data_IF_671840732707
#
_entry.id   IF_671840732707
#
_cell.length_a   1.000
_cell.length_b   1.000
_cell.length_c   1.000
_cell.angle_alpha   90.00
_cell.angle_beta   90.00
_cell.angle_gamma   90.00
#
_symmetry.space_group_name_H-M   'P 1'
#
loop_
_entity.id
_entity.type
_entity.pdbx_description
1 polymer ?
#
# COMPACT_ATOMS: atom_id res chain seq x y z
N UNK A 1 -17.44 21.67 -4.46
CA UNK A 1 -16.15 21.02 -4.45
C UNK A 1 -16.15 19.75 -4.19
N UNK A 2 -15.31 18.83 -4.50
CA UNK A 2 -15.67 17.20 -3.87
C UNK A 2 -15.40 17.17 -2.39
N UNK A 3 -14.44 18.22 -1.96
CA UNK A 3 -14.68 17.91 -0.19
C UNK A 3 -15.93 18.09 0.32
N UNK A 4 -16.73 18.95 -0.16
CA UNK A 4 -17.85 19.09 0.45
C UNK A 4 -18.59 18.20 0.55
N UNK A 5 -18.73 17.45 -0.96
CA UNK A 5 -19.55 15.83 -0.96
C UNK A 5 -19.02 14.97 -0.32
N UNK A 6 -18.02 15.13 0.13
CA UNK A 6 -17.06 14.02 1.22
C UNK A 6 -17.27 13.81 2.52
N UNK A 7 -17.52 15.50 3.10
CA UNK A 7 -17.53 15.81 4.59
C UNK A 7 -19.08 15.18 4.94
N UNK A 8 -19.88 15.64 4.08
CA UNK A 8 -21.48 14.73 4.42
C UNK A 8 -21.57 13.12 4.26
N UNK A 9 -20.23 12.42 3.46
CA UNK A 9 -20.71 11.47 3.09
C UNK A 9 -19.88 10.41 4.80
N UNK A 10 -20.34 9.07 4.84
CA UNK A 10 -19.70 8.55 5.72
C UNK A 10 -18.43 7.49 5.45
N UNK A 11 -18.41 7.37 3.82
CA UNK A 11 -17.40 6.29 3.09
C UNK A 11 -17.52 6.36 1.98
N UNK A 12 -16.10 6.76 1.23
CA UNK A 12 -15.66 7.19 0.04
C UNK A 12 -14.86 6.26 -0.53
N UNK A 13 -15.43 5.87 -1.62
CA UNK A 13 -14.88 4.94 -2.74
C UNK A 13 -13.46 5.16 -3.14
N UNK A 14 -12.58 3.93 -2.92
CA UNK A 14 -11.36 3.97 -3.42
C UNK A 14 -10.94 2.97 -4.22
N UNK A 15 -11.01 2.85 -5.89
CA UNK A 15 -10.78 1.53 -6.30
C UNK A 15 -9.77 1.77 -6.80
N UNK A 16 -8.81 0.64 -6.88
CA UNK A 16 -7.87 0.23 -7.91
C UNK A 16 -8.00 1.11 -8.88
N UNK A 17 -7.02 2.09 -9.56
CA UNK A 17 -7.49 3.26 -10.26
C UNK A 17 -7.75 4.75 -9.67
N UNK A 18 -6.54 5.46 -10.34
CA UNK A 18 -5.80 6.83 -10.00
C UNK A 18 -4.52 6.17 -8.60
N UNK A 19 -3.75 7.16 -8.99
CA UNK A 19 -2.37 6.50 -8.42
C UNK A 19 -2.31 6.55 -6.92
N UNK A 20 -1.02 6.00 -6.13
CA UNK A 20 -1.07 6.35 -4.98
C UNK A 20 -1.11 7.42 -4.24
N UNK A 21 -0.86 8.42 -4.66
CA UNK A 21 -0.78 9.91 -4.36
C UNK A 21 -1.91 10.79 -4.81
N UNK A 22 -3.16 9.70 -5.44
CA UNK A 22 -4.20 10.43 -5.94
C UNK A 22 -5.04 11.37 -4.91
N UNK A 23 -5.04 12.57 -5.42
CA UNK A 23 -5.71 13.61 -4.80
C UNK A 23 -7.22 13.43 -3.69
N UNK A 24 -7.77 12.14 -4.33
CA UNK A 24 -9.20 11.56 -3.19
C UNK A 24 -8.55 11.17 -1.94
N UNK A 25 -7.90 10.48 -2.19
CA UNK A 25 -7.37 9.98 -0.51
C UNK A 25 -7.16 10.73 0.54
N UNK A 26 -6.50 12.17 0.00
CA UNK A 26 -5.98 13.02 1.02
C UNK A 26 -6.89 13.63 1.19
N UNK A 27 -8.30 14.22 0.17
CA UNK A 27 -9.39 14.52 0.54
C UNK A 27 -10.30 13.98 1.50
N UNK A 28 -10.54 12.33 0.74
CA UNK A 28 -11.32 11.76 1.91
C UNK A 28 -10.85 11.78 3.68
N UNK A 29 -9.38 11.80 3.32
CA UNK A 29 -8.82 11.60 5.16
C UNK A 29 -8.92 13.28 5.99
N UNK A 30 -8.46 14.35 4.68
CA UNK A 30 -8.99 15.51 5.15
C UNK A 30 -10.35 15.88 6.03
N UNK A 31 -11.34 15.29 4.97
CA UNK A 31 -12.73 15.58 5.32
C UNK A 31 -13.20 14.28 6.40
N UNK A 32 -12.31 13.51 7.01
CA UNK A 32 -13.36 12.55 7.45
C UNK A 32 -14.22 11.44 6.98
N UNK A 33 -13.88 11.46 5.94
CA UNK A 33 -14.84 10.73 5.21
C UNK A 33 -14.16 9.12 5.17
N UNK A 34 -14.76 7.96 5.52
CA UNK A 34 -13.89 6.71 5.73
C UNK A 34 -13.62 5.86 4.39
N UNK A 35 -12.09 6.17 3.92
CA UNK A 35 -11.74 5.65 2.93
C UNK A 35 -12.13 3.99 2.61
N UNK A 36 -12.78 3.62 1.11
CA UNK A 36 -12.99 2.66 1.08
C UNK A 36 -12.02 1.73 0.27
N UNK A 37 -11.33 1.02 0.36
CA UNK A 37 -10.22 0.73 -0.56
C UNK A 37 -10.40 -0.39 -1.12
N UNK A 38 -10.00 -0.54 -2.43
CA UNK A 38 -10.37 -1.71 -3.38
C UNK A 38 -9.19 -1.92 -3.77
N UNK A 39 -8.69 -2.51 -3.25
CA UNK A 39 -7.45 -2.98 -4.47
C UNK A 39 -6.90 -4.09 -3.90
N UNK A 40 -6.21 -4.74 -4.26
CA UNK A 40 -5.34 -6.27 -3.90
C UNK A 40 -4.16 -5.92 -3.48
N UNK A 41 -3.22 -4.96 -4.20
CA UNK A 41 -1.81 -4.68 -4.20
C UNK A 41 -1.72 -3.19 -4.22
N UNK A 42 -2.54 -2.55 -3.71
CA UNK A 42 -2.09 -0.24 -3.75
C UNK A 42 -1.27 -0.48 -2.56
N UNK A 43 -0.30 0.43 -2.45
CA UNK A 43 0.41 0.98 -1.58
C UNK A 43 -0.21 2.03 -1.04
N UNK A 44 0.26 2.26 0.03
CA UNK A 44 -0.57 4.08 0.34
C UNK A 44 0.66 4.70 1.14
N UNK A 45 0.29 5.76 0.81
CA UNK A 45 1.31 6.69 1.91
C UNK A 45 1.03 6.61 3.37
N UNK A 46 2.80 7.14 3.69
CA UNK A 46 3.24 6.35 5.09
C UNK A 46 2.73 5.72 6.22
N UNK A 47 2.61 4.17 4.97
CA UNK A 47 2.15 3.03 5.59
C UNK A 47 2.90 2.53 7.38
N UNK A 48 4.34 3.34 6.72
CA UNK A 48 5.50 2.72 8.12
C UNK A 48 5.23 3.45 9.28
N UNK A 49 3.98 4.56 9.45
CA UNK A 49 3.88 5.09 10.42
C UNK A 49 2.36 5.06 10.94
N UNK A 50 0.74 5.25 9.80
CA UNK A 50 -0.15 4.86 9.86
C UNK A 50 -0.63 3.76 9.16
N UNK A 51 -1.42 3.34 10.23
CA UNK A 51 -1.82 1.56 10.61
C UNK A 51 -3.20 2.27 9.61
N UNK A 52 -3.11 1.89 8.44
CA UNK A 52 -4.44 1.97 7.66
C UNK A 52 -5.55 1.04 8.37
N UNK A 53 -5.67 -0.17 8.75
CA UNK A 53 -6.38 -0.64 9.27
C UNK A 53 -7.77 -0.45 10.43
N UNK A 54 -6.91 0.88 10.73
CA UNK A 54 -7.82 1.78 11.65
C UNK A 54 -8.61 3.28 11.43
N UNK A 55 -8.26 3.31 9.91
CA UNK A 55 -9.06 4.39 9.33
C UNK A 55 -9.63 3.79 8.16
N UNK A 56 -9.32 2.53 7.76
CA UNK A 56 -9.97 2.28 5.59
C UNK A 56 -10.71 1.41 6.49
N UNK A 57 -11.33 0.87 5.14
CA UNK A 57 -12.04 -0.52 5.21
C UNK A 57 -11.33 -0.89 3.68
N UNK A 58 -11.07 -1.80 3.88
CA UNK A 58 -10.07 -2.79 2.33
C UNK A 58 -11.38 -4.16 2.10
N UNK A 59 -11.41 -4.18 0.97
CA UNK A 59 -12.63 -4.95 0.33
C UNK A 59 -11.34 -5.33 -0.71
N UNK A 60 -10.94 -6.58 -1.50
CA UNK A 60 -10.72 -7.24 -2.25
C UNK A 60 -11.47 -6.93 -3.76
N UNK A 61 -10.42 -7.09 -5.08
CA UNK A 61 -11.15 -6.42 -6.10
C UNK A 61 -12.61 -7.34 -6.34
N UNK A 62 -12.40 -9.17 -6.29
CA UNK A 62 -13.25 -9.94 -7.13
C UNK A 62 -14.66 -9.71 -5.81
N UNK A 63 -13.79 -9.43 -4.93
CA UNK A 63 -15.70 -9.04 -4.04
C UNK A 63 -16.05 -7.96 -4.41
N UNK A 64 -15.76 -7.05 -4.69
CA UNK A 64 -16.28 -5.63 -4.40
C UNK A 64 -16.77 -5.77 -6.02
N UNK A 65 -16.45 -6.52 -6.88
CA UNK A 65 -17.57 -6.60 -8.65
C UNK A 65 -18.78 -7.17 -8.05
N UNK A 66 -18.75 -8.29 -7.21
CA UNK A 66 -19.99 -9.05 -7.05
C UNK A 66 -21.29 -7.85 -6.17
N UNK A 67 -22.27 -7.90 -7.09
CA UNK A 67 -23.51 -6.96 -7.58
C UNK A 67 -24.41 -6.78 -5.66
N UNK A 68 -24.50 -5.38 -5.34
CA UNK A 68 -24.86 -5.20 -3.71
C UNK A 68 -23.88 -5.78 -3.30
N UNK A 69 -22.24 -6.31 -3.10
CA UNK A 69 -21.50 -6.91 -2.02
C UNK A 69 -21.38 -5.40 -1.50
N UNK A 70 -20.59 -4.21 -1.75
CA UNK A 70 -20.11 -3.51 -0.97
C UNK A 70 -21.07 -2.70 -0.29
N UNK A 71 -22.51 -2.43 -0.76
CA UNK A 71 -23.00 -1.55 0.09
C UNK A 71 -23.76 -2.39 1.00
N UNK A 72 -24.14 -3.98 0.90
CA UNK A 72 -24.25 -5.06 1.80
C UNK A 72 -23.41 -4.57 3.48
N UNK A 73 -21.92 -4.81 3.28
CA UNK A 73 -20.88 -5.37 3.97
C UNK A 73 -21.08 -3.50 4.16
N UNK A 74 -20.94 -2.24 3.95
CA UNK A 74 -20.93 -1.07 4.44
C UNK A 74 -22.15 -0.63 5.74
N UNK A 75 -23.12 -0.93 5.01
CA UNK A 75 -24.50 -1.19 6.01
C UNK A 75 -24.12 -1.99 7.35
N UNK A 76 -23.42 -2.83 6.79
CA UNK A 76 -23.08 -3.75 8.43
C UNK A 76 -22.21 -2.88 9.61
N UNK A 77 -21.90 -2.01 8.88
CA UNK A 77 -20.80 -1.55 9.65
C UNK A 77 -21.53 -0.60 11.17
N UNK A 78 -21.62 -0.92 11.83
CA UNK A 78 -22.09 0.18 13.33
C UNK A 78 -21.65 1.45 13.10
N UNK A 79 -22.90 2.48 13.78
CA UNK A 79 -22.31 4.06 14.13
C UNK A 79 -21.22 3.93 15.14
N UNK A 80 -20.96 3.14 16.20
CA UNK A 80 -19.71 2.97 16.95
C UNK A 80 -18.20 2.58 16.38
N UNK A 81 -18.32 1.97 15.50
CA UNK A 81 -17.12 1.38 14.33
C UNK A 81 -16.97 2.88 13.56
N UNK A 82 -17.82 3.35 13.00
CA UNK A 82 -17.85 4.37 12.42
C UNK A 82 -16.84 5.82 12.93
N UNK A 83 -17.96 6.30 14.39
CA UNK A 83 -17.06 6.82 15.22
C UNK A 83 -15.75 6.52 15.46
N UNK A 84 -15.19 5.33 15.48
CA UNK A 84 -14.03 5.24 16.06
C UNK A 84 -13.34 5.32 14.98
N UNK A 85 -13.24 4.73 13.44
CA UNK A 85 -12.65 5.13 12.13
C UNK A 85 -12.25 6.70 12.06
N UNK A 86 -13.36 7.73 12.16
CA UNK A 86 -13.11 9.26 12.04
C UNK A 86 -12.21 9.88 13.10
N UNK A 87 -12.37 9.25 14.71
CA UNK A 87 -11.44 9.67 15.50
C UNK A 87 -9.73 9.29 15.10
N UNK A 88 -9.56 8.14 14.65
CA UNK A 88 -8.75 8.01 14.20
C UNK A 88 -8.25 8.36 13.09
N UNK A 89 -8.88 8.57 11.94
CA UNK A 89 -8.34 9.93 10.73
C UNK A 89 -8.39 11.38 11.21
N UNK A 90 -8.76 11.58 12.39
CA UNK A 90 -8.92 12.98 12.64
C UNK A 90 -7.21 12.92 13.50
N UNK A 91 -6.68 11.73 14.03
CA UNK A 91 -5.37 12.04 14.44
C UNK A 91 -4.27 11.92 13.78
N UNK A 92 -4.66 11.15 12.36
CA UNK A 92 -3.58 10.96 11.75
C UNK A 92 -3.64 12.53 10.01
N UNK A 93 -4.77 13.37 10.53
CA UNK A 93 -5.22 14.19 9.62
C UNK A 93 -4.09 15.12 9.35
N UNK A 94 -3.40 15.62 10.04
CA UNK A 94 -2.40 16.57 9.85
C UNK A 94 -0.86 15.65 8.98
N UNK A 95 -1.15 14.41 8.63
CA UNK A 95 -0.11 13.94 7.63
C UNK A 95 -0.32 14.18 6.02
N UNK A 96 -1.31 14.59 5.80
CA UNK A 96 -2.38 14.67 4.88
C UNK A 96 -2.77 16.06 4.77
N UNK A 97 -2.53 17.02 5.22
CA UNK A 97 -2.43 18.62 5.48
C UNK A 97 -1.36 19.32 4.70
N UNK A 98 -1.23 19.95 3.61
CA UNK A 98 0.09 20.34 3.12
C UNK A 98 0.49 21.73 3.91
N UNK A 99 -0.41 22.03 4.74
CA UNK A 99 -0.20 23.36 5.42
C UNK A 99 0.25 23.26 6.85
N UNK A 100 -0.11 22.34 7.54
CA UNK A 100 0.95 21.92 8.80
C UNK A 100 2.16 21.52 8.47
N UNK A 101 3.28 22.36 9.05
CA UNK A 101 4.76 22.65 9.37
C UNK A 101 5.41 21.05 9.44
N UNK A 102 4.40 20.02 10.42
CA UNK A 102 4.58 18.63 11.04
C UNK A 102 3.77 17.91 9.91
N UNK A 103 3.65 18.30 8.95
CA UNK A 103 2.87 17.43 8.77
C UNK A 103 3.20 16.81 6.68
N UNK A 104 2.79 16.73 6.19
CA UNK A 104 2.55 16.01 4.70
C UNK A 104 4.24 15.95 4.42
N UNK A 105 4.35 17.11 4.23
CA UNK A 105 5.31 17.77 3.44
C UNK A 105 7.05 17.02 4.26
N UNK A 106 7.31 17.38 5.87
CA UNK A 106 8.12 16.55 6.57
C UNK A 106 7.99 15.71 6.76
N UNK A 107 7.01 14.58 6.21
CA UNK A 107 6.97 13.12 6.47
C UNK A 107 6.76 12.39 4.81
N UNK A 108 7.30 13.05 4.28
CA UNK A 108 7.81 12.77 2.82
C UNK A 108 9.26 13.09 2.47
N UNK A 109 9.72 14.18 3.18
CA UNK A 109 11.49 14.81 3.96
C UNK A 109 12.06 13.40 4.71
N UNK A 110 11.35 12.87 5.73
CA UNK A 110 11.27 11.82 6.46
C UNK A 110 11.57 10.66 5.88
N UNK A 111 10.30 10.59 5.16
CA UNK A 111 10.29 9.11 4.09
C UNK A 111 11.79 8.78 3.09
N UNK A 112 11.92 9.85 2.42
CA UNK A 112 13.35 10.35 1.60
C UNK A 112 14.57 10.11 2.18
N UNK A 113 14.85 10.53 3.36
CA UNK A 113 15.89 10.46 3.78
C UNK A 113 16.28 9.09 4.68
N UNK A 114 15.46 8.19 5.22
CA UNK A 114 15.46 6.66 5.46
C UNK A 114 15.22 6.09 3.97
N UNK A 115 14.75 6.27 2.88
CA UNK A 115 15.15 5.14 1.59
C UNK A 115 16.04 5.62 0.49
N UNK A 116 16.85 6.30 0.80
CA UNK A 116 17.89 7.13 -0.01
C UNK A 116 19.00 6.43 -0.18
N UNK A 117 19.64 6.28 1.53
CA UNK A 117 20.65 5.36 1.69
C UNK A 117 20.74 4.41 0.83
N UNK A 118 19.64 2.98 0.84
CA UNK A 118 19.58 2.08 0.38
C UNK A 118 19.43 1.87 -1.17
N UNK A 119 18.60 3.03 -1.54
CA UNK A 119 18.67 3.17 -2.68
C UNK A 119 19.96 3.63 -3.91
N UNK A 120 20.78 4.06 -3.23
CA UNK A 120 22.39 4.54 -3.19
C UNK A 120 23.29 3.32 -2.79
N UNK A 121 23.19 2.70 -2.01
CA UNK A 121 24.04 1.34 -2.48
C UNK A 121 23.56 0.55 -3.58
N UNK A 122 21.89 0.06 -3.71
CA UNK A 122 21.38 -0.37 -4.87
C UNK A 122 22.17 -0.35 -5.98
N UNK A 123 22.27 1.51 -6.69
CA UNK A 123 22.64 1.63 -7.28
C UNK A 123 24.25 1.21 -7.83
N UNK A 124 24.89 1.63 -6.82
CA UNK A 124 26.62 1.05 -6.97
C UNK A 124 26.61 -0.76 -6.66
N UNK A 125 25.97 -1.30 -6.19
CA UNK A 125 25.92 -2.09 -6.57
C UNK A 125 25.44 -3.17 -8.37
N UNK A 126 24.85 -2.26 -8.78
CA UNK A 126 24.24 -2.73 -9.58
C UNK A 126 25.08 -2.11 -10.89
N UNK A 127 26.21 -0.99 -10.87
CA UNK A 127 27.02 -0.55 -11.15
C UNK A 127 28.59 -1.46 -11.14
N UNK A 128 28.58 -1.95 -9.92
CA UNK A 128 29.51 -3.19 -10.18
C UNK A 128 29.29 -4.64 -10.76
N UNK A 129 27.88 -4.65 -10.87
CA UNK A 129 27.59 -6.25 -11.89
C UNK A 129 28.33 -5.81 -13.06
N UNK A 130 29.44 -5.84 -13.21
CA UNK A 130 29.80 -5.99 -15.28
C UNK A 130 28.50 -6.75 -15.81
N UNK A 131 28.00 -6.01 -16.98
CA UNK A 131 26.88 -6.70 -17.63
C UNK A 131 27.75 -7.35 -18.35
N UNK A 132 27.61 -8.71 -17.56
CA UNK A 132 27.68 -9.85 -18.71
C UNK A 132 26.78 -9.89 -20.34
N UNK A 133 27.31 -9.51 -21.16
CA UNK A 133 27.01 -9.31 -22.60
C UNK A 133 26.76 -11.09 -22.51
N UNK A 134 25.50 -11.64 -22.41
CA UNK A 134 25.26 -13.28 -22.69
C UNK A 134 25.20 -13.55 -24.15
N UNK A 135 26.47 -13.49 -24.87
CA UNK A 135 26.95 -13.81 -26.16
C UNK A 135 27.50 -15.36 -25.79
N UNK A 136 26.47 -16.42 -25.80
CA UNK A 136 26.97 -17.30 -25.85
C UNK A 136 26.63 -18.56 -24.58
N UNK A 137 26.69 -19.95 -24.89
CA UNK A 137 24.78 -20.65 -24.23
C UNK A 137 25.75 -21.16 -22.66
N UNK A 138 24.78 -20.85 -22.00
CA UNK A 138 23.98 -21.49 -20.61
C UNK A 138 25.04 -22.75 -19.99
N UNK A 139 26.08 -21.72 -19.38
CA UNK A 139 26.66 -22.84 -17.90
C UNK A 139 25.24 -23.25 -17.05
N UNK A 140 24.70 -23.96 -17.36
CA UNK A 140 23.77 -24.57 -16.39
C UNK A 140 24.90 -25.48 -15.30
N UNK A 141 24.23 -24.93 -14.00
CA UNK A 141 25.17 -25.75 -12.85
C UNK A 141 24.18 -26.93 -12.77
N UNK A 142 24.83 -28.09 -13.50
CA UNK A 142 24.74 -29.19 -12.72
C UNK A 142 25.21 -29.51 -11.62
N UNK A 143 24.37 -29.54 -10.71
CA UNK A 143 24.29 -30.22 -9.31
C UNK A 143 24.52 -31.39 -9.42
N UNK A 144 25.14 -32.34 -9.92
CA UNK A 144 25.18 -33.52 -10.18
C UNK A 144 24.91 -34.29 -8.44
N UNK A 145 23.77 -34.31 -7.86
CA UNK A 145 23.40 -35.23 -6.65
C UNK A 145 23.35 -36.59 -7.02
N UNK A 146 24.07 -37.08 -6.91
CA UNK A 146 23.63 -38.68 -7.37
C UNK A 146 23.79 -39.49 -6.16
N UNK A 147 22.74 -40.01 -5.37
CA UNK A 147 23.01 -40.32 -4.26
C UNK A 147 23.61 -42.09 -4.67
N UNK A 148 24.50 -42.24 -3.53
CA UNK A 148 25.05 -43.65 -3.52
C UNK A 148 23.81 -44.79 -2.86
N UNK A 149 23.19 -45.15 -3.94
CA UNK A 149 22.35 -46.54 -3.75
C UNK A 149 23.36 -47.80 -4.11
N UNK A 150 23.93 -47.89 -2.63
CA UNK A 150 24.67 -49.47 -2.88
C UNK A 150 23.46 -50.26 -2.31
N UNK A 151 23.27 -50.83 -3.76
CA UNK A 151 22.38 -52.62 -3.94
C UNK A 151 23.53 -53.53 -3.79
N UNK A 152 23.78 -54.47 -2.80
CA UNK A 152 24.06 -56.24 -2.80
C UNK A 152 23.79 -56.49 -2.10
N UNK A 153 22.96 -57.29 -1.83
CA UNK A 153 22.86 -58.86 -2.58
C UNK A 153 23.46 -59.53 -0.95
N UNK A 154 22.41 -60.09 -0.58
CA UNK A 154 22.07 -61.71 -0.39
C UNK A 154 20.83 -61.51 0.52
#
# INVERSE_FOLDING_TARGET
MATQGMHSSKFCLHPAGDTPSACRLFDAIVSLCIPVIVSDYIELPFEDVINYKKIAVFVDTESAIKPSYLTKMLRRISTKRILQYQRELKAVKHYFEYEDPNGTVNEIWRQVSLKVPLIKVMINRDKRLVKREMDGPDCSCVCSSQNVTATNQW
#
